data_IF_724370852609
#
_entry.id   IF_724370852609
#
_cell.length_a   1.000
_cell.length_b   1.000
_cell.length_c   1.000
_cell.angle_alpha   90.00
_cell.angle_beta   90.00
_cell.angle_gamma   90.00
#
_symmetry.space_group_name_H-M   'P 1'
#
loop_
_entity.id
_entity.type
_entity.pdbx_description
1 polymer ?
#
# COMPACT_ATOMS: atom_id res chain seq x y z
N UNK A 1 14.97 -5.84 3.82
CA UNK A 1 13.78 -5.00 4.46
C UNK A 1 13.87 -6.47 5.41
N UNK A 2 13.75 -6.38 6.64
CA UNK A 2 13.34 -7.36 7.73
C UNK A 2 12.88 -6.69 9.43
N UNK A 3 12.13 -7.49 9.73
CA UNK A 3 11.82 -6.89 11.36
C UNK A 3 12.74 -6.66 12.56
N UNK A 4 12.29 -5.72 13.55
CA UNK A 4 13.02 -5.86 14.31
C UNK A 4 13.13 -7.04 15.21
N UNK A 5 14.53 -7.04 15.63
CA UNK A 5 14.71 -8.39 16.64
C UNK A 5 15.27 -9.39 15.77
N UNK A 6 15.40 -9.40 14.10
CA UNK A 6 15.74 -10.17 12.90
C UNK A 6 16.94 -10.75 13.10
N UNK A 7 17.36 -11.30 12.72
CA UNK A 7 19.52 -11.34 12.35
C UNK A 7 19.53 -10.53 11.72
N UNK A 8 20.42 -10.01 11.95
CA UNK A 8 21.43 -9.05 10.61
C UNK A 8 20.24 -7.61 10.00
N UNK A 9 19.18 -7.66 11.29
CA UNK A 9 18.10 -6.30 10.99
C UNK A 9 18.75 -4.91 11.60
N UNK A 10 19.52 -3.94 11.11
CA UNK A 10 19.72 -2.59 11.56
C UNK A 10 18.99 -1.55 11.16
N UNK A 11 19.23 -0.67 12.23
CA UNK A 11 18.18 0.73 12.43
C UNK A 11 16.84 0.60 11.85
N UNK A 12 16.39 -0.23 12.94
CA UNK A 12 15.14 -0.32 12.51
C UNK A 12 14.44 1.17 12.69
N UNK A 13 13.38 1.57 11.93
CA UNK A 13 12.43 2.73 11.51
C UNK A 13 10.80 2.24 11.95
N UNK A 14 10.35 3.35 12.77
CA UNK A 14 8.71 3.46 12.97
C UNK A 14 7.97 2.84 11.68
N UNK A 15 7.42 1.99 11.56
CA UNK A 15 6.42 1.08 10.47
C UNK A 15 5.21 0.64 11.47
N UNK A 16 4.08 1.41 10.80
CA UNK A 16 2.57 0.89 11.41
C UNK A 16 1.83 0.55 10.27
N UNK A 17 0.74 -0.41 10.09
CA UNK A 17 0.15 -1.12 9.26
C UNK A 17 -1.45 -0.88 9.89
N UNK A 18 -2.48 -0.68 9.11
CA UNK A 18 -3.28 -1.21 9.78
C UNK A 18 -4.19 -2.33 9.09
N UNK A 19 -4.74 -3.59 9.68
CA UNK A 19 -5.37 -5.07 9.02
C UNK A 19 -6.69 -5.13 8.76
N UNK A 20 -7.47 -4.97 8.04
CA UNK A 20 -8.87 -5.29 8.00
C UNK A 20 -9.54 -6.57 7.15
N UNK A 21 -9.55 -7.57 7.60
CA UNK A 21 -9.73 -9.10 6.79
C UNK A 21 -11.34 -9.06 6.38
N UNK A 22 -11.31 -8.93 5.37
CA UNK A 22 -12.53 -8.58 4.23
C UNK A 22 -13.14 -10.38 3.98
N UNK A 23 -12.85 -11.15 3.72
CA UNK A 23 -13.18 -12.39 3.25
C UNK A 23 -11.91 -13.60 3.43
N UNK A 24 -12.62 -14.90 3.58
CA UNK A 24 -11.86 -16.16 3.95
C UNK A 24 -11.90 -16.96 2.48
N UNK A 25 -11.44 -17.17 2.15
CA UNK A 25 -11.37 -17.97 0.91
C UNK A 25 -10.23 -19.28 0.34
N UNK A 26 -10.37 -19.82 -0.64
CA UNK A 26 -9.28 -20.21 -1.21
C UNK A 26 -8.47 -20.11 -2.03
N UNK A 27 -7.25 -20.16 -2.71
CA UNK A 27 -6.83 -19.26 -4.03
C UNK A 27 -5.71 -20.41 -4.67
N UNK A 28 -6.01 -20.90 -5.92
CA UNK A 28 -5.68 -22.38 -6.08
C UNK A 28 -5.56 -23.76 -5.32
N UNK A 29 -6.19 -23.42 -4.33
CA UNK A 29 -6.94 -24.50 -3.63
C UNK A 29 -6.08 -24.28 -2.40
N UNK A 30 -5.41 -23.26 -1.91
CA UNK A 30 -4.84 -22.92 -0.44
C UNK A 30 -5.77 -22.06 0.46
N UNK A 31 -5.70 -21.90 1.55
CA UNK A 31 -6.38 -20.56 2.36
C UNK A 31 -5.81 -20.08 2.41
N UNK A 32 -6.43 -18.68 2.15
CA UNK A 32 -6.15 -17.75 1.49
C UNK A 32 -7.33 -16.23 2.50
N UNK A 33 -6.73 -15.37 3.20
CA UNK A 33 -7.56 -14.37 3.07
C UNK A 33 -7.19 -13.10 2.42
N UNK A 34 -8.62 -12.40 1.98
CA UNK A 34 -8.45 -11.05 1.25
C UNK A 34 -8.66 -9.77 2.55
N UNK A 35 -7.93 -8.91 2.31
CA UNK A 35 -7.60 -8.03 2.94
C UNK A 35 -7.04 -6.72 2.72
N UNK A 36 -7.73 -6.00 3.71
CA UNK A 36 -7.97 -3.98 3.49
C UNK A 36 -6.55 -3.71 4.32
N UNK A 37 -5.92 -3.23 3.56
CA UNK A 37 -4.18 -3.17 4.41
C UNK A 37 -4.39 -1.37 4.41
N UNK A 38 -4.16 -0.46 5.26
CA UNK A 38 -4.14 1.07 5.61
C UNK A 38 -2.12 1.39 5.92
N UNK A 39 -1.40 1.34 5.40
CA UNK A 39 0.10 1.52 6.02
C UNK A 39 -0.13 3.32 6.52
N UNK A 40 0.12 3.83 7.89
CA UNK A 40 0.20 4.65 8.54
C UNK A 40 1.48 5.20 8.11
N UNK A 41 2.65 4.44 7.60
CA UNK A 41 3.90 4.65 7.59
C UNK A 41 4.51 4.60 6.36
N UNK A 42 5.14 5.22 5.34
CA UNK A 42 6.06 4.63 4.00
C UNK A 42 7.44 3.77 4.03
N UNK A 43 7.73 2.84 4.55
CA UNK A 43 8.81 2.20 4.57
C UNK A 43 8.56 1.04 3.54
N UNK A 44 10.10 1.21 2.75
CA UNK A 44 10.42 -0.23 1.48
C UNK A 44 9.42 -1.55 1.85
N UNK A 45 8.50 -1.44 0.64
CA UNK A 45 7.99 -3.41 0.91
C UNK A 45 6.99 -3.83 2.25
N UNK A 46 6.57 -1.95 3.04
CA UNK A 46 6.56 -2.63 4.19
C UNK A 46 5.13 -3.40 4.53
N UNK A 47 3.91 -3.47 3.41
CA UNK A 47 2.77 -4.30 4.07
C UNK A 47 3.47 -5.95 3.23
N UNK A 48 4.15 -6.00 2.49
CA UNK A 48 4.82 -7.46 2.18
C UNK A 48 5.24 -7.83 3.39
N UNK A 49 6.46 -7.26 4.17
CA UNK A 49 7.30 -7.67 5.18
C UNK A 49 6.35 -7.76 6.08
N UNK A 50 5.32 -6.74 6.74
CA UNK A 50 4.56 -6.96 7.75
C UNK A 50 3.44 -8.23 7.53
N UNK A 51 2.63 -8.45 6.53
CA UNK A 51 2.01 -9.48 6.51
C UNK A 51 2.96 -10.90 6.35
N UNK A 52 4.49 -11.18 5.50
CA UNK A 52 4.93 -12.54 6.08
C UNK A 52 5.55 -12.50 7.60
N UNK A 53 5.32 -11.05 8.15
CA UNK A 53 6.20 -11.39 9.61
C UNK A 53 4.76 -12.00 10.67
N UNK A 54 3.69 -11.69 9.92
CA UNK A 54 2.47 -12.36 10.65
C UNK A 54 2.24 -13.45 10.05
N UNK A 55 3.15 -14.51 9.58
CA UNK A 55 2.73 -15.63 9.14
C UNK A 55 2.24 -15.36 7.84
N UNK A 56 1.32 -14.44 7.37
CA UNK A 56 0.27 -14.38 6.20
C UNK A 56 1.09 -13.75 5.42
N UNK A 57 1.96 -13.72 4.39
CA UNK A 57 2.57 -13.52 3.28
C UNK A 57 1.73 -13.50 2.51
N UNK A 58 1.51 -12.13 1.54
CA UNK A 58 1.18 -11.95 0.33
C UNK A 58 1.13 -12.78 -0.82
N UNK A 59 -0.08 -13.24 -1.17
CA UNK A 59 -0.02 -14.86 -2.51
C UNK A 59 1.16 -14.06 -3.61
N UNK A 60 2.14 -14.81 -4.59
CA UNK A 60 3.14 -14.55 -5.39
C UNK A 60 3.94 -13.68 -4.97
N UNK A 61 4.39 -13.70 -3.50
CA UNK A 61 5.34 -12.69 -3.31
C UNK A 61 6.77 -13.61 -3.65
N UNK A 62 7.80 -13.61 -4.39
CA UNK A 62 8.74 -14.08 -4.17
C UNK A 62 10.00 -13.87 -3.15
N UNK A 63 9.99 -12.72 -2.82
CA UNK A 63 11.02 -12.31 -1.76
C UNK A 63 10.52 -12.74 -0.01
N UNK A 64 9.13 -12.30 -0.34
CA UNK A 64 9.05 -12.60 1.45
C UNK A 64 7.81 -13.58 1.59
N UNK A 65 7.54 -14.64 0.61
CA UNK A 65 6.17 -15.45 0.69
C UNK A 65 6.88 -16.45 1.55
N UNK A 66 6.46 -17.97 1.64
CA UNK A 66 7.06 -18.60 2.55
C UNK A 66 7.77 -19.67 1.19
N UNK A 67 9.00 -20.51 2.20
CA UNK A 67 9.96 -21.09 1.19
C UNK A 67 8.94 -22.94 0.37
N UNK A 68 8.66 -23.28 1.83
CA UNK A 68 6.97 -24.00 0.89
C UNK A 68 5.70 -23.74 0.61
N UNK A 69 6.12 -22.28 0.31
CA UNK A 69 4.79 -22.30 -0.46
C UNK A 69 5.17 -21.96 -1.79
N UNK A 70 4.00 -21.78 -2.83
CA UNK A 70 3.89 -22.18 -4.57
C UNK A 70 3.81 -20.87 -4.80
N UNK A 71 4.34 -19.93 -4.54
CA UNK A 71 4.61 -18.51 -4.54
C UNK A 71 5.15 -18.08 -5.85
N UNK A 72 5.73 -18.81 -6.73
CA UNK A 72 6.10 -18.79 -8.43
C UNK A 72 4.35 -19.42 -8.80
N UNK A 73 3.83 -19.85 -8.67
CA UNK A 73 2.46 -20.44 -9.49
C UNK A 73 0.93 -19.44 -9.47
N UNK A 74 1.20 -18.88 -8.72
CA UNK A 74 0.65 -17.06 -9.20
C UNK A 74 1.12 -16.40 -10.29
N UNK A 75 -0.21 -15.87 -11.08
CA UNK A 75 0.19 -15.08 -12.92
C UNK A 75 1.01 -13.92 -11.71
N UNK A 76 0.46 -13.55 -10.51
CA UNK A 76 1.24 -12.00 -10.37
C UNK A 76 1.25 -12.09 -8.34
N UNK A 77 2.27 -11.02 -7.89
CA UNK A 77 1.63 -10.40 -6.84
C UNK A 77 0.52 -10.30 -6.36
N UNK A 78 -0.64 -10.72 -5.24
CA UNK A 78 -1.78 -10.25 -5.05
C UNK A 78 -1.77 -9.36 -4.33
N UNK A 79 -0.93 -8.45 -4.28
CA UNK A 79 -0.97 -6.24 -3.96
C UNK A 79 -1.19 -5.55 -4.80
N UNK A 80 -2.11 -4.48 -4.73
CA UNK A 80 -2.99 -3.68 -5.31
C UNK A 80 -3.18 -2.90 -4.32
N UNK A 81 -2.76 -1.33 -5.15
CA UNK A 81 -3.30 -0.30 -4.46
C UNK A 81 -4.12 0.51 -4.58
N UNK A 82 -5.13 0.57 -3.92
CA UNK A 82 -6.77 0.56 -4.22
C UNK A 82 -7.11 1.56 -4.18
N UNK A 83 -6.92 2.50 -2.85
CA UNK A 83 -7.46 3.92 -3.01
C UNK A 83 -6.29 4.72 -2.32
N UNK A 84 -6.42 5.96 -2.91
CA UNK A 84 -5.13 7.16 -2.75
C UNK A 84 -6.10 8.42 -2.95
N UNK A 85 -5.37 8.67 -1.34
CA UNK A 85 -5.76 10.41 -1.13
C UNK A 85 -4.65 10.97 -1.17
N UNK A 86 -4.52 12.54 -1.65
CA UNK A 86 -3.32 13.41 -1.90
C UNK A 86 -3.83 14.80 -1.50
N UNK A 87 -4.21 15.31 -0.66
CA UNK A 87 -4.39 16.96 -0.29
C UNK A 87 -3.65 17.49 -0.46
N UNK A 88 -3.72 17.95 -1.79
CA UNK A 88 -2.23 19.19 -2.09
C UNK A 88 -2.72 20.89 -1.75
N UNK A 89 -2.33 21.99 -2.39
CA UNK A 89 -2.47 23.11 -2.01
C UNK A 89 -3.84 23.12 -2.99
N UNK A 90 -3.75 23.24 -3.98
CA UNK A 90 -4.74 23.44 -4.62
C UNK A 90 -5.93 22.76 -4.78
N UNK A 91 -5.53 21.07 -5.05
CA UNK A 91 -7.07 20.35 -4.75
C UNK A 91 -6.30 19.20 -4.30
N UNK A 92 -7.85 17.94 -3.60
CA UNK A 92 -7.29 16.60 -3.04
C UNK A 92 -7.57 15.93 -3.94
N UNK A 93 -6.69 15.37 -4.53
CA UNK A 93 -6.59 13.88 -5.18
C UNK A 93 -7.37 13.05 -4.79
N UNK A 94 -8.00 12.44 -5.17
CA UNK A 94 -9.01 11.32 -4.56
C UNK A 94 -8.97 10.05 -5.83
N UNK A 95 -8.68 8.88 -5.48
CA UNK A 95 -9.00 7.95 -6.31
C UNK A 95 -9.31 6.45 -6.12
N UNK A 96 -10.02 6.05 -6.39
CA UNK A 96 -10.45 4.68 -5.93
C UNK A 96 -10.57 3.83 -6.96
N UNK A 97 -9.69 3.24 -7.37
CA UNK A 97 -10.05 1.85 -8.35
C UNK A 97 -10.60 0.64 -8.38
N UNK A 98 -11.32 -0.13 -9.39
CA UNK A 98 -11.67 -1.13 -9.19
C UNK A 98 -10.96 -2.12 -8.24
N UNK A 99 -11.64 -3.26 -7.99
CA UNK A 99 -11.15 -4.31 -6.89
C UNK A 99 -10.85 -5.63 -8.15
N UNK A 100 -10.07 -5.87 -8.29
CA UNK A 100 -8.81 -6.96 -9.18
C UNK A 100 -9.35 -8.20 -8.84
N UNK A 101 -9.32 -8.36 -7.59
CA UNK A 101 -9.59 -9.73 -6.74
C UNK A 101 -11.04 -10.22 -6.47
N UNK A 102 -11.56 -10.69 -7.75
CA UNK A 102 -12.60 -10.96 -7.91
C UNK A 102 -12.96 -12.03 -8.69
N UNK A 103 -13.49 -13.00 -8.02
CA UNK A 103 -14.09 -14.51 -8.82
C UNK A 103 -14.10 -14.22 -10.39
N UNK A 104 -14.60 -13.30 -10.82
CA UNK A 104 -15.21 -13.10 -12.14
C UNK A 104 -13.83 -12.39 -13.21
N UNK A 105 -12.88 -12.19 -11.87
CA UNK A 105 -11.36 -11.36 -12.78
C UNK A 105 -10.18 -12.84 -12.88
N UNK A 106 -10.10 -13.35 -11.63
CA UNK A 106 -9.65 -14.52 -11.56
C UNK A 106 -10.22 -15.92 -10.82
N UNK A 107 -10.29 -16.71 -11.88
CA UNK A 107 -10.79 -18.24 -11.35
C UNK A 107 -10.52 -19.15 -10.25
N UNK A 108 -9.09 -18.49 -9.97
CA UNK A 108 -8.42 -19.58 -8.93
C UNK A 108 -8.81 -18.74 -7.28
N UNK A 109 -9.36 -17.57 -7.03
CA UNK A 109 -10.15 -17.14 -5.95
C UNK A 109 -11.21 -17.13 -6.15
N UNK A 110 -11.48 -18.14 -5.16
CA UNK A 110 -12.94 -18.85 -4.18
C UNK A 110 -13.57 -18.63 -2.91
N UNK A 111 -13.80 -17.10 -2.79
CA UNK A 111 -14.62 -16.73 -1.81
C UNK A 111 -15.66 -17.70 -0.95
N UNK A 112 -15.48 -17.82 0.55
CA UNK A 112 -16.44 -18.68 0.59
C UNK A 112 -17.08 -18.19 1.97
N UNK A 113 -16.15 -16.99 2.81
CA UNK A 113 -17.02 -16.31 3.79
C UNK A 113 -16.34 -14.86 3.92
N UNK A 114 -17.51 -14.23 4.03
CA UNK A 114 -17.43 -12.90 4.08
C UNK A 114 -17.57 -12.19 5.53
N UNK A 115 -16.00 -11.56 6.01
CA UNK A 115 -16.10 -11.01 7.25
C UNK A 115 -16.69 -9.41 7.19
N UNK A 116 -16.05 -8.47 6.48
CA UNK A 116 -16.20 -7.56 6.36
C UNK A 116 -16.73 -6.86 4.74
N UNK A 117 -17.44 -6.37 4.58
CA UNK A 117 -18.12 -5.56 3.29
C UNK A 117 -16.80 -4.30 2.43
N UNK A 118 -16.55 -4.39 1.93
CA UNK A 118 -15.50 -3.21 1.43
C UNK A 118 -16.38 -1.89 1.23
N UNK A 119 -17.28 -2.13 0.65
CA UNK A 119 -17.69 -0.49 0.43
C UNK A 119 -18.51 0.38 1.79
N UNK A 120 -18.59 0.07 2.71
CA UNK A 120 -18.65 0.56 4.10
C UNK A 120 -17.32 0.85 4.43
N UNK A 121 -16.10 0.32 4.49
CA UNK A 121 -14.76 0.64 4.75
C UNK A 121 -14.46 2.21 4.03
N UNK A 122 -14.39 1.90 3.05
CA UNK A 122 -13.89 2.60 1.89
C UNK A 122 -14.78 4.10 1.87
N UNK A 123 -16.08 3.75 2.30
CA UNK A 123 -16.25 5.17 2.58
C UNK A 123 -16.27 5.81 3.94
N UNK A 124 -15.93 4.61 4.73
CA UNK A 124 -14.89 5.63 5.96
C UNK A 124 -13.80 6.12 5.98
N UNK A 125 -13.01 5.41 4.91
CA UNK A 125 -11.81 5.99 4.37
C UNK A 125 -12.32 7.75 3.94
N UNK A 126 -13.08 7.88 3.22
CA UNK A 126 -13.04 8.81 2.12
C UNK A 126 -13.84 9.45 3.04
N UNK A 127 -14.60 9.46 4.46
CA UNK A 127 -14.76 10.15 5.62
C UNK A 127 -14.17 10.89 6.20
N UNK A 128 -12.97 9.97 6.57
CA UNK A 128 -11.81 10.35 7.72
C UNK A 128 -11.20 11.14 7.60
N UNK A 129 -10.93 12.23 8.17
CA UNK A 129 -9.82 13.61 8.22
C UNK A 129 -8.32 13.34 7.96
N UNK A 130 -8.19 14.03 6.96
CA UNK A 130 -6.32 14.17 6.34
C UNK A 130 -5.52 14.00 7.80
N UNK A 131 -4.56 13.36 8.06
CA UNK A 131 -3.72 12.91 8.93
C UNK A 131 -3.42 14.06 9.05
N UNK A 132 -3.59 14.52 11.00
CA UNK A 132 -2.68 15.99 10.75
C UNK A 132 -1.14 15.44 10.94
N UNK A 133 -0.08 16.48 10.28
CA UNK A 133 1.13 16.52 10.51
C UNK A 133 2.04 16.62 11.82
N UNK A 134 1.33 17.26 12.55
CA UNK A 134 1.70 16.94 14.07
C UNK A 134 0.42 15.58 15.01
N UNK A 135 0.51 14.96 14.96
CA UNK A 135 -0.50 14.00 15.63
C UNK A 135 0.53 12.81 14.92
N UNK A 136 1.83 12.59 15.09
CA UNK A 136 2.78 11.08 15.42
C UNK A 136 2.56 11.00 17.33
N UNK A 137 1.89 10.33 17.57
CA UNK A 137 2.21 9.76 18.77
C UNK A 137 3.15 9.44 19.66
N UNK A 138 3.10 9.26 20.99
CA UNK A 138 4.04 9.98 22.12
C UNK A 138 5.35 8.54 21.88
N UNK A 139 6.31 8.77 20.82
CA UNK A 139 7.93 8.47 20.99
C UNK A 139 8.41 9.51 20.66
N UNK A 140 9.22 9.96 21.57
CA UNK A 140 10.41 10.79 21.38
C UNK A 140 11.35 10.99 20.22
N UNK A 141 10.74 12.12 19.43
CA UNK A 141 12.28 12.50 18.76
C UNK A 141 11.62 13.94 18.30
N UNK A 142 12.97 14.48 18.42
CA UNK A 142 12.87 15.91 18.15
C UNK A 142 12.46 15.76 16.47
N UNK A 143 11.89 17.45 16.21
CA UNK A 143 11.36 17.14 15.05
C UNK A 143 12.60 17.45 13.99
N UNK A 144 12.81 16.82 13.23
CA UNK A 144 13.98 16.86 11.78
C UNK A 144 14.54 17.99 11.74
N UNK A 145 15.56 19.01 11.77
CA UNK A 145 15.56 20.52 11.22
C UNK A 145 14.62 20.14 10.26
N UNK A 146 14.40 21.87 9.72
CA UNK A 146 13.30 22.05 8.63
C UNK A 146 14.15 21.91 7.84
N UNK A 147 13.90 20.62 7.16
CA UNK A 147 14.82 20.36 5.76
C UNK A 147 14.32 21.57 4.27
N UNK A 148 15.64 22.63 5.16
CA UNK A 148 15.33 23.60 3.73
C UNK A 148 15.38 22.83 2.40
N UNK A 149 15.23 22.14 1.73
CA UNK A 149 14.76 21.64 0.59
C UNK A 149 15.66 23.19 -0.47
N UNK A 150 16.37 22.67 -1.16
CA UNK A 150 17.16 24.01 -1.80
C UNK A 150 15.94 24.98 -2.61
N UNK A 151 15.51 25.79 -2.86
CA UNK A 151 14.67 26.70 -3.53
C UNK A 151 14.49 25.87 -4.83
N UNK A 152 13.57 25.24 -5.52
CA UNK A 152 13.80 24.93 -6.87
C UNK A 152 14.67 26.01 -7.69
N UNK A 153 15.33 25.47 -8.52
CA UNK A 153 15.66 26.35 -9.59
C UNK A 153 15.25 26.85 -10.87
N UNK A 154 14.71 27.75 -11.41
CA UNK A 154 13.76 27.89 -12.59
C UNK A 154 14.39 26.98 -13.63
N UNK A 155 15.39 26.33 -13.71
CA UNK A 155 15.92 25.12 -14.42
C UNK A 155 15.48 24.03 -14.42
N UNK A 156 14.97 23.51 -12.78
CA UNK A 156 14.04 22.34 -12.36
C UNK A 156 12.85 22.14 -12.74
N UNK A 157 12.56 23.99 -12.43
CA UNK A 157 11.34 23.66 -12.92
C UNK A 157 11.23 23.72 -14.40
N UNK A 158 11.92 24.29 -15.36
CA UNK A 158 11.40 23.95 -16.42
C UNK A 158 11.81 22.72 -17.19
N UNK A 159 12.80 21.68 -16.37
CA UNK A 159 12.81 20.58 -16.55
C UNK A 159 11.66 19.88 -16.16
N UNK A 160 11.18 20.22 -15.31
CA UNK A 160 9.87 18.92 -14.39
C UNK A 160 8.54 19.74 -15.45
N UNK A 161 8.49 20.62 -15.77
CA UNK A 161 7.23 21.11 -16.96
C UNK A 161 7.42 20.60 -18.40
N UNK A 162 8.66 20.72 -18.74
CA UNK A 162 8.86 19.79 -20.09
C UNK A 162 8.53 18.30 -19.90
N UNK A 163 9.54 17.43 -19.03
CA UNK A 163 8.83 16.29 -18.47
C UNK A 163 7.38 16.09 -18.57
N UNK A 164 6.74 16.82 -18.00
CA UNK A 164 4.97 16.85 -17.93
C UNK A 164 4.25 17.14 -19.35
N UNK A 165 5.02 17.69 -20.25
CA UNK A 165 4.16 18.16 -21.78
C UNK A 165 5.09 16.94 -22.03
N UNK A 166 5.59 15.94 -21.72
CA UNK A 166 5.71 14.84 -22.52
C UNK A 166 5.31 13.71 -22.42
N UNK A 167 4.17 13.84 -21.19
CA UNK A 167 3.59 12.71 -20.56
C UNK A 167 1.74 13.23 -20.46
N UNK A 168 1.16 14.56 -20.83
CA UNK A 168 0.10 15.14 -21.65
C UNK A 168 0.02 14.44 -22.67
N UNK A 169 -1.11 13.14 -22.45
CA UNK A 169 -1.51 13.12 -23.75
C UNK A 169 -2.61 13.50 -24.36
N UNK A 170 -1.97 14.36 -25.86
CA UNK A 170 -2.86 14.20 -26.85
C UNK A 170 -4.17 14.12 -26.72
N UNK A 171 -5.46 14.48 -26.75
CA UNK A 171 -6.52 14.24 -26.74
C UNK A 171 -6.72 13.60 -27.80
N UNK A 172 -6.95 12.26 -28.27
CA UNK A 172 -7.30 11.68 -29.52
C UNK A 172 -8.68 12.41 -30.31
N UNK A 173 -8.00 12.58 -31.38
CA UNK A 173 -8.70 13.30 -32.79
C UNK A 173 -9.59 12.42 -32.92
#
# INVERSE_FOLDING_TARGET
>A
MCIEGTQGCENPKPSLTELVVLEHGLYAGDPVSKVLLKPLTGRTHQLRVHCGALGHPVVGDLTYGQPAGRESQPFRMMLHAFYLRVPTRAECVEACTPDPFLPALDTCWSPHTLLQPLDPLIQALRAAPDPNPMDEGPGHSQPPPPCTKPLETEAQSTSCLQWLSEWTLEPDK
#
